data_IF_206470080346
#
_entry.id   IF_206470080346
#
_cell.length_a   1.000
_cell.length_b   1.000
_cell.length_c   1.000
_cell.angle_alpha   90.00
_cell.angle_beta   90.00
_cell.angle_gamma   90.00
#
_symmetry.space_group_name_H-M   'P 1'
#
loop_
_entity.id
_entity.type
_entity.pdbx_description
1 polymer ?
#
# COMPACT_ATOMS: atom_id res chain seq x y z
N UNK A 1 -32.67 27.92 -32.81
CA UNK A 1 -31.48 27.89 -33.01
C UNK A 1 -30.70 28.06 -32.26
N UNK A 2 -29.85 27.40 -31.64
CA UNK A 2 -28.69 27.14 -30.83
C UNK A 2 -28.24 27.05 -30.16
N UNK A 3 -27.80 26.00 -29.22
CA UNK A 3 -27.57 25.94 -27.71
C UNK A 3 -26.22 26.77 -27.69
N UNK A 4 -26.18 27.26 -26.55
CA UNK A 4 -24.14 27.69 -26.39
C UNK A 4 -24.62 27.25 -24.86
N UNK A 5 -23.85 25.96 -25.28
CA UNK A 5 -22.98 25.25 -23.69
C UNK A 5 -21.78 25.93 -22.94
N UNK A 6 -21.95 26.87 -22.21
CA UNK A 6 -20.89 27.38 -21.70
C UNK A 6 -19.74 26.15 -20.96
N UNK A 7 -19.14 25.64 -21.96
CA UNK A 7 -18.00 24.30 -21.42
C UNK A 7 -17.06 25.08 -20.59
N UNK A 8 -16.68 24.97 -19.24
CA UNK A 8 -15.77 25.81 -18.59
C UNK A 8 -14.63 24.92 -18.25
N UNK A 9 -13.46 25.08 -18.70
CA UNK A 9 -12.38 24.32 -18.62
C UNK A 9 -12.21 23.76 -17.49
N UNK A 10 -12.20 22.82 -16.74
CA UNK A 10 -11.97 22.57 -15.49
C UNK A 10 -10.67 23.07 -14.91
N UNK A 11 -10.42 24.22 -14.18
CA UNK A 11 -9.19 25.22 -14.20
C UNK A 11 -8.29 23.75 -13.39
N UNK A 12 -7.37 22.98 -13.69
CA UNK A 12 -6.54 22.39 -13.02
C UNK A 12 -5.77 22.90 -11.97
N UNK A 13 -5.58 22.79 -10.11
CA UNK A 13 -5.25 23.35 -9.59
C UNK A 13 -3.53 23.70 -9.08
N UNK A 14 -2.84 24.50 -9.11
CA UNK A 14 -1.51 24.79 -9.29
C UNK A 14 -0.59 23.93 -8.83
N UNK A 15 0.65 23.56 -9.97
CA UNK A 15 1.21 22.84 -9.60
C UNK A 15 2.09 23.12 -8.17
N UNK A 16 2.16 22.24 -7.65
CA UNK A 16 2.42 22.00 -6.17
C UNK A 16 3.53 22.06 -6.09
N UNK A 17 4.98 21.94 -5.41
CA UNK A 17 6.20 22.14 -5.52
C UNK A 17 6.42 20.76 -5.91
N UNK A 18 7.66 20.35 -6.55
CA UNK A 18 8.19 19.02 -7.11
C UNK A 18 8.25 17.96 -5.99
N UNK A 19 8.52 18.41 -4.64
CA UNK A 19 8.18 17.53 -4.01
C UNK A 19 7.02 16.65 -3.29
N UNK A 20 6.36 18.10 -3.41
CA UNK A 20 4.86 17.84 -2.98
C UNK A 20 3.94 16.90 -4.04
N UNK A 21 4.30 17.32 -5.21
CA UNK A 21 3.85 16.92 -6.32
C UNK A 21 4.02 15.30 -5.84
N UNK A 22 5.13 14.31 -6.05
CA UNK A 22 5.88 13.43 -5.84
C UNK A 22 4.82 12.67 -4.87
N UNK A 23 4.52 13.18 -3.26
CA UNK A 23 3.50 13.10 -2.14
C UNK A 23 2.75 12.88 -2.27
N UNK A 24 2.09 13.68 -3.38
CA UNK A 24 0.40 13.75 -3.82
C UNK A 24 0.30 12.24 -4.70
N UNK A 25 1.05 12.58 -5.68
CA UNK A 25 1.34 10.96 -6.78
C UNK A 25 0.94 9.62 -5.60
N UNK A 26 2.54 9.29 -4.86
CA UNK A 26 2.56 8.54 -3.80
C UNK A 26 0.81 8.26 -3.16
N UNK A 27 0.53 9.10 -2.49
CA UNK A 27 -1.00 9.11 -1.45
C UNK A 27 -2.08 8.48 -2.73
N UNK A 28 -1.81 9.19 -3.87
CA UNK A 28 -3.06 9.20 -4.67
C UNK A 28 -2.82 7.56 -5.05
N UNK A 29 -2.28 7.31 -5.36
CA UNK A 29 -1.39 5.39 -5.26
C UNK A 29 -2.02 4.74 -4.49
N UNK A 30 -1.35 5.08 -3.28
CA UNK A 30 -2.02 4.22 -1.81
C UNK A 30 -3.57 4.26 -1.54
N UNK A 31 -3.99 5.35 -2.05
CA UNK A 31 -5.15 5.52 -1.47
C UNK A 31 -6.13 4.64 -2.75
N UNK A 32 -5.95 4.27 -3.83
CA UNK A 32 -6.44 3.68 -4.92
C UNK A 32 -6.65 2.42 -4.61
N UNK A 33 -5.02 2.03 -4.08
CA UNK A 33 -4.91 0.42 -3.65
C UNK A 33 -5.65 -0.30 -2.63
N UNK A 34 -5.25 0.65 -1.30
CA UNK A 34 -6.35 0.22 -0.25
C UNK A 34 -7.68 0.42 -0.56
N UNK A 35 -8.17 1.05 -1.05
CA UNK A 35 -9.66 0.86 -1.51
C UNK A 35 -9.73 0.24 -2.71
N UNK A 36 -9.15 -0.89 -3.01
CA UNK A 36 -9.41 -2.14 -4.31
C UNK A 36 -9.35 -1.39 -5.71
N UNK A 37 -9.25 0.09 -5.83
CA UNK A 37 -9.29 0.25 -6.96
C UNK A 37 -8.15 0.44 -7.84
N UNK A 38 -8.05 -0.01 -9.35
CA UNK A 38 -6.96 0.34 -10.10
C UNK A 38 -6.29 1.25 -10.33
N UNK A 39 -5.05 1.50 -10.03
CA UNK A 39 -4.32 2.51 -9.71
C UNK A 39 -3.61 2.83 -11.02
N UNK A 40 -4.33 2.84 -12.18
CA UNK A 40 -3.88 3.55 -13.68
C UNK A 40 -3.41 5.10 -13.47
N UNK A 41 -2.58 5.24 -14.46
CA UNK A 41 -2.12 6.73 -14.97
C UNK A 41 -3.15 7.81 -14.87
N UNK A 42 -4.18 7.42 -15.61
CA UNK A 42 -5.09 7.92 -15.84
C UNK A 42 -6.31 8.32 -14.80
N UNK A 43 -6.18 7.39 -13.90
CA UNK A 43 -7.07 7.66 -12.79
C UNK A 43 -6.26 8.26 -11.93
N UNK A 44 -4.91 8.21 -11.91
CA UNK A 44 -4.08 9.05 -10.92
C UNK A 44 -4.21 10.47 -11.75
N UNK A 45 -4.53 10.53 -12.76
CA UNK A 45 -4.38 11.99 -13.09
C UNK A 45 -5.72 12.54 -12.80
N UNK A 46 -6.92 11.88 -13.01
CA UNK A 46 -8.33 12.34 -12.33
C UNK A 46 -8.23 12.58 -10.54
N UNK A 47 -7.51 11.78 -9.71
CA UNK A 47 -7.91 12.08 -8.58
C UNK A 47 -6.95 13.31 -8.30
N UNK A 48 -5.73 13.32 -8.49
CA UNK A 48 -4.32 14.06 -8.07
C UNK A 48 -4.89 15.62 -9.11
N UNK A 49 -5.38 15.91 -10.11
CA UNK A 49 -6.11 17.05 -11.15
C UNK A 49 -4.22 17.63 -11.85
N UNK A 50 -3.52 16.87 -11.66
CA UNK A 50 -2.46 17.13 -12.18
C UNK A 50 -1.86 16.93 -13.66
N UNK A 51 -1.17 17.25 -14.47
CA UNK A 51 -0.90 17.05 -15.99
C UNK A 51 -0.44 15.66 -16.04
N UNK A 52 -0.60 14.77 -17.25
CA UNK A 52 -0.48 13.61 -17.63
C UNK A 52 1.00 13.24 -17.30
N UNK A 53 1.60 14.25 -17.96
CA UNK A 53 3.40 14.54 -18.42
C UNK A 53 4.29 14.61 -16.65
N UNK A 54 3.32 15.38 -16.13
CA UNK A 54 3.75 15.42 -14.45
C UNK A 54 3.92 14.19 -13.88
N UNK A 55 2.66 13.73 -14.38
CA UNK A 55 2.43 12.56 -13.32
C UNK A 55 3.05 11.30 -13.81
N UNK A 56 3.27 11.13 -15.34
CA UNK A 56 4.50 10.13 -16.56
C UNK A 56 6.15 10.43 -15.48
N UNK A 57 6.34 11.21 -14.99
CA UNK A 57 7.73 11.66 -14.83
C UNK A 57 8.09 11.00 -13.63
N UNK A 58 6.53 11.43 -12.66
CA UNK A 58 6.99 10.81 -10.87
C UNK A 58 6.30 9.86 -11.16
N UNK A 59 6.01 9.02 -11.93
CA UNK A 59 5.81 7.39 -11.79
C UNK A 59 7.15 6.99 -12.05
N UNK A 60 7.65 7.71 -13.18
CA UNK A 60 9.01 6.95 -13.30
C UNK A 60 10.04 7.21 -12.28
N UNK A 61 10.28 7.95 -11.58
CA UNK A 61 11.16 8.26 -10.32
C UNK A 61 10.54 7.62 -9.40
N UNK A 62 9.51 7.55 -9.14
CA UNK A 62 8.83 6.31 -7.61
C UNK A 62 9.37 4.96 -8.24
N UNK A 63 9.08 4.48 -9.65
CA UNK A 63 9.71 3.37 -10.13
C UNK A 63 10.82 2.86 -9.54
N UNK A 64 11.94 4.19 -10.30
CA UNK A 64 13.38 3.80 -9.85
C UNK A 64 14.28 4.09 -8.35
N UNK A 65 12.81 4.58 -7.59
CA UNK A 65 13.21 4.67 -6.11
C UNK A 65 12.77 3.36 -5.60
N UNK A 66 11.88 2.32 -6.00
CA UNK A 66 11.12 1.04 -5.35
C UNK A 66 10.09 0.98 -4.97
N UNK A 67 9.33 2.07 -4.93
CA UNK A 67 8.14 2.64 -3.78
C UNK A 67 6.92 1.64 -4.86
N UNK A 68 7.10 2.27 -5.96
CA UNK A 68 5.87 1.47 -6.78
C UNK A 68 6.45 0.63 -7.75
N UNK A 69 5.64 -0.79 -8.34
CA UNK A 69 6.02 -1.49 -9.04
C UNK A 69 4.76 -1.37 -10.42
N UNK A 70 5.55 -1.70 -11.52
CA UNK A 70 4.09 -2.12 -12.64
C UNK A 70 3.96 -3.63 -12.56
N UNK A 71 2.46 -3.81 -12.59
CA UNK A 71 1.56 -4.95 -12.53
C UNK A 71 1.35 -5.48 -14.00
N UNK A 72 0.57 -4.66 -14.81
CA UNK A 72 0.01 -4.65 -15.80
C UNK A 72 -0.37 -3.98 -16.80
N UNK A 73 -0.55 -3.16 -18.23
CA UNK A 73 -0.79 -2.31 -19.00
C UNK A 73 -1.07 -1.03 -18.24
N UNK A 74 -0.22 -0.98 -17.57
CA UNK A 74 0.04 0.40 -16.55
C UNK A 74 -0.32 0.69 -15.31
N UNK A 75 -0.95 -0.41 -14.85
CA UNK A 75 -1.25 -0.61 -13.67
C UNK A 75 -0.43 -0.49 -12.12
N UNK A 76 -0.19 0.36 -11.69
CA UNK A 76 0.75 0.55 -10.53
C UNK A 76 0.02 -0.11 -9.22
N UNK A 77 1.05 -0.58 -8.42
CA UNK A 77 0.93 -0.89 -7.01
C UNK A 77 2.33 -0.75 -6.20
N UNK A 78 1.88 0.12 -4.72
CA UNK A 78 3.03 -0.25 -3.78
C UNK A 78 3.73 -1.20 -3.80
N UNK A 79 5.01 -0.73 -3.79
CA UNK A 79 5.78 -1.93 -3.38
C UNK A 79 5.84 -1.76 -1.25
N UNK A 80 5.68 -3.07 -0.61
CA UNK A 80 5.40 -3.38 0.60
C UNK A 80 7.28 -3.23 1.04
N UNK A 81 7.67 -1.52 1.46
CA UNK A 81 8.68 -1.03 1.71
C UNK A 81 9.26 -1.47 3.73
N UNK A 82 7.52 -2.18 4.14
CA UNK A 82 7.68 -2.32 5.43
C UNK A 82 9.09 -3.48 6.22
N UNK A 83 10.13 -2.88 6.97
CA UNK A 83 11.27 -3.79 7.00
C UNK A 83 10.24 -4.78 7.69
N UNK A 84 11.31 -6.21 7.41
CA UNK A 84 11.11 -7.55 7.89
C UNK A 84 11.31 -7.29 9.26
N UNK A 85 10.66 -7.91 10.69
CA UNK A 85 11.20 -7.74 11.86
C UNK A 85 11.11 -9.22 12.07
N UNK A 86 12.25 -9.17 12.92
CA UNK A 86 12.54 -10.15 14.09
C UNK A 86 11.04 -10.49 14.44
N UNK A 87 10.67 -11.84 14.29
CA UNK A 87 9.52 -12.70 14.70
C UNK A 87 9.72 -14.06 15.66
N UNK A 88 9.92 -13.93 16.86
CA UNK A 88 9.88 -15.25 17.65
C UNK A 88 8.85 -15.46 18.45
N UNK A 89 8.79 -17.29 19.02
CA UNK A 89 7.65 -17.49 19.61
C UNK A 89 9.21 -18.19 20.98
N UNK A 90 8.96 -18.05 22.09
CA UNK A 90 9.94 -18.49 23.39
C UNK A 90 8.85 -19.19 24.07
N UNK A 91 8.88 -20.15 24.42
CA UNK A 91 8.49 -21.63 25.55
C UNK A 91 8.93 -21.12 27.00
N UNK A 92 7.87 -20.61 27.82
CA UNK A 92 8.01 -20.02 29.12
C UNK A 92 7.19 -21.37 30.36
N UNK A 93 8.23 -21.40 31.33
CA UNK A 93 7.98 -22.06 32.50
C UNK A 93 6.20 -22.48 32.47
N UNK A 94 5.48 -23.50 32.56
CA UNK A 94 4.17 -23.83 33.16
C UNK A 94 3.44 -23.36 31.50
N UNK A 95 3.78 -24.04 30.84
CA UNK A 95 3.28 -23.79 29.28
C UNK A 95 2.94 -22.60 28.74
N UNK A 96 3.46 -21.88 29.19
CA UNK A 96 3.53 -20.35 28.66
C UNK A 96 4.13 -19.96 27.74
N UNK A 97 3.82 -19.01 27.02
CA UNK A 97 4.47 -18.54 25.41
C UNK A 97 4.59 -16.79 25.68
N UNK A 98 5.53 -16.58 25.02
CA UNK A 98 5.85 -15.55 24.32
C UNK A 98 6.03 -15.34 22.91
N UNK A 99 5.43 -14.13 22.11
CA UNK A 99 5.33 -14.24 20.82
C UNK A 99 5.76 -12.56 20.72
N UNK A 100 6.72 -12.18 19.61
CA UNK A 100 7.81 -11.02 19.60
C UNK A 100 7.60 -10.57 18.19
N UNK A 101 7.43 -9.55 18.33
CA UNK A 101 7.57 -8.76 16.77
C UNK A 101 8.34 -7.54 16.56
N UNK A 102 9.75 -7.39 16.82
CA UNK A 102 10.69 -6.27 16.72
C UNK A 102 10.43 -6.07 17.99
N UNK A 103 10.34 -4.34 18.50
CA UNK A 103 9.94 -4.58 19.71
C UNK A 103 8.58 -4.60 20.51
N UNK A 104 7.57 -5.01 19.90
CA UNK A 104 5.90 -5.49 20.07
C UNK A 104 6.43 -7.08 21.20
N UNK A 105 5.92 -6.71 22.29
CA UNK A 105 5.65 -8.17 23.00
C UNK A 105 4.73 -8.66 23.30
N UNK A 106 4.03 -9.87 23.32
CA UNK A 106 2.71 -10.05 24.00
C UNK A 106 3.04 -11.18 24.87
N UNK A 107 3.10 -10.71 26.36
CA UNK A 107 3.90 -11.46 27.17
C UNK A 107 3.20 -12.64 27.78
N UNK A 108 3.58 -13.93 28.04
CA UNK A 108 3.30 -14.77 28.82
C UNK A 108 1.69 -15.04 28.38
N UNK A 109 1.60 -16.02 27.02
CA UNK A 109 0.40 -16.07 26.73
C UNK A 109 0.07 -17.66 27.24
N UNK A 110 -0.86 -17.75 27.37
CA UNK A 110 -1.86 -19.02 28.46
C UNK A 110 -1.90 -20.18 27.71
N UNK A 111 -2.04 -21.62 27.46
CA UNK A 111 -1.68 -22.29 26.13
C UNK A 111 -2.92 -22.14 25.26
N UNK A 112 -3.81 -22.02 26.06
CA UNK A 112 -5.60 -21.56 24.95
C UNK A 112 -5.24 -20.34 24.19
N UNK A 113 -4.74 -19.18 24.72
CA UNK A 113 -4.13 -18.12 23.91
C UNK A 113 -3.35 -18.62 22.91
N UNK A 114 -2.19 -19.48 23.39
CA UNK A 114 -1.48 -19.95 21.92
C UNK A 114 -2.09 -20.87 21.31
N UNK A 115 -3.05 -21.67 21.45
CA UNK A 115 -3.74 -22.55 20.48
C UNK A 115 -4.57 -22.30 19.58
N UNK A 116 -5.38 -21.00 20.01
CA UNK A 116 -6.09 -19.98 19.61
C UNK A 116 -4.90 -19.57 18.61
N UNK A 117 -4.19 -18.65 18.86
CA UNK A 117 -3.60 -17.67 17.61
C UNK A 117 -2.55 -18.94 16.45
N UNK A 118 -2.34 -19.98 17.35
CA UNK A 118 -1.66 -21.18 16.08
C UNK A 118 -2.76 -21.63 15.18
N UNK A 119 -3.46 -21.74 15.77
CA UNK A 119 -5.15 -22.08 14.70
C UNK A 119 -5.12 -20.89 13.50
N UNK A 120 -4.94 -19.27 13.95
CA UNK A 120 -5.22 -18.33 13.18
C UNK A 120 -3.71 -18.41 11.98
N UNK A 121 -2.99 -18.56 12.49
CA UNK A 121 -2.00 -18.50 11.82
C UNK A 121 -1.35 -19.84 10.96
N UNK A 122 -2.49 -20.98 11.37
CA UNK A 122 -1.78 -21.86 10.73
C UNK A 122 -2.69 -22.12 9.17
N UNK A 123 -3.84 -21.02 9.02
CA UNK A 123 -4.95 -20.62 7.91
C UNK A 123 -4.17 -19.57 7.41
N UNK A 124 -3.64 -18.68 7.69
CA UNK A 124 -2.07 -17.98 6.94
C UNK A 124 -1.53 -18.67 5.88
N UNK A 125 -0.64 -19.45 7.01
CA UNK A 125 0.51 -20.47 6.42
C UNK A 125 -0.49 -21.27 5.36
N UNK A 126 -1.24 -21.38 5.25
CA UNK A 126 -2.23 -21.87 4.59
C UNK A 126 -2.39 -22.18 3.29
N UNK A 127 -3.37 -20.52 3.40
CA UNK A 127 -3.50 -19.45 2.16
C UNK A 127 -2.33 -18.84 1.48
N UNK A 128 -1.22 -18.65 2.14
CA UNK A 128 0.23 -17.64 1.07
C UNK A 128 1.10 -19.02 1.35
N UNK A 129 1.14 -19.92 1.72
CA UNK A 129 2.68 -20.99 2.07
C UNK A 129 2.27 -21.97 0.55
N UNK A 130 1.35 -22.12 0.23
CA UNK A 130 1.03 -22.64 -0.86
C UNK A 130 1.36 -22.56 -2.23
N UNK A 131 1.45 -20.64 -2.25
CA UNK A 131 2.27 -20.01 -3.31
C UNK A 131 3.96 -20.22 -3.51
N UNK A 132 4.46 -20.94 -3.10
CA UNK A 132 5.97 -21.24 -3.86
C UNK A 132 5.98 -22.62 -4.86
#
# INVERSE_FOLDING_TARGET
MTTASDDTPTEASPPKSPGQNRETILKAITDLTEHGHQASRRRITEVTGLRMTTVDDHITRLREDGLIRSLYAGLFELVDTTPDRAVSVTALPRGRFKVEVGDDVCEALTPRETLALSKLLAGVALAFGAGR
#
